data_IF_679248978143
#
_entry.id   IF_679248978143
#
_cell.length_a   1.000
_cell.length_b   1.000
_cell.length_c   1.000
_cell.angle_alpha   90.00
_cell.angle_beta   90.00
_cell.angle_gamma   90.00
#
_symmetry.space_group_name_H-M   'P 1'
#
loop_
_entity.id
_entity.type
_entity.pdbx_description
1 polymer ?
#
# COMPACT_ATOMS: atom_id res chain seq x y z
N UNK A 1 17.82 -6.81 -19.52
CA UNK A 1 16.52 -6.10 -19.01
C UNK A 1 15.44 -7.03 -19.45
N UNK A 2 14.88 -7.31 -18.31
CA UNK A 2 13.74 -7.89 -17.63
C UNK A 2 12.58 -6.52 -17.57
N UNK A 3 11.35 -7.15 -18.45
CA UNK A 3 10.11 -5.77 -18.57
C UNK A 3 9.61 -6.30 -17.39
N UNK A 4 9.49 -5.18 -16.19
CA UNK A 4 8.71 -5.68 -15.21
C UNK A 4 7.72 -4.95 -15.61
N UNK A 5 6.54 -6.72 -16.28
CA UNK A 5 5.15 -6.68 -16.44
C UNK A 5 4.47 -5.27 -15.48
N UNK A 6 3.34 -4.55 -15.66
CA UNK A 6 2.56 -3.39 -14.53
C UNK A 6 1.74 -4.52 -14.28
N UNK A 7 2.36 -5.26 -12.80
CA UNK A 7 1.55 -5.79 -11.77
C UNK A 7 -0.12 -4.82 -11.64
N UNK A 8 -0.95 -5.33 -11.89
CA UNK A 8 -2.34 -4.88 -11.57
C UNK A 8 -1.99 -4.84 -9.89
N UNK A 9 -2.30 -3.45 -9.35
CA UNK A 9 -2.50 -3.50 -7.69
C UNK A 9 -1.51 -3.02 -7.00
N UNK A 10 -0.46 -2.50 -7.34
CA UNK A 10 0.65 -2.09 -6.69
C UNK A 10 1.13 -1.53 -5.69
N UNK A 11 -0.72 -1.82 -4.13
CA UNK A 11 -0.76 -1.04 -3.38
C UNK A 11 -1.13 -2.35 -2.22
N UNK A 12 -1.42 -1.84 -0.80
CA UNK A 12 -1.87 -3.30 -0.07
C UNK A 12 -3.46 -3.27 -0.09
N UNK A 13 -4.08 -2.27 -0.47
CA UNK A 13 -5.30 -2.68 -0.96
C UNK A 13 -5.80 -3.46 -2.07
N UNK A 14 -5.20 -2.95 -3.29
CA UNK A 14 -4.73 -3.97 -4.10
C UNK A 14 -4.37 -5.69 -4.33
N UNK A 15 -4.10 -5.57 -3.33
CA UNK A 15 -2.92 -7.08 -2.71
C UNK A 15 -4.22 -7.55 -2.14
N UNK A 16 -5.03 -7.32 -1.00
CA UNK A 16 -6.06 -7.40 0.60
C UNK A 16 -7.19 -7.88 -1.14
N UNK A 17 -7.89 -7.07 -1.98
CA UNK A 17 -8.98 -7.12 -2.96
C UNK A 17 -8.64 -8.18 -3.76
N UNK A 18 -7.21 -8.51 -4.39
CA UNK A 18 -7.08 -9.73 -4.84
C UNK A 18 -6.92 -11.24 -4.18
N UNK A 19 -7.33 -11.12 -2.62
CA UNK A 19 -7.88 -11.80 -1.79
C UNK A 19 -5.98 -12.43 -1.34
N UNK A 20 -4.80 -11.83 -1.47
CA UNK A 20 -3.61 -12.24 -1.00
C UNK A 20 -3.28 -11.56 0.30
N UNK A 21 -4.00 -11.05 0.65
CA UNK A 21 -4.01 -10.30 2.09
C UNK A 21 -5.33 -10.42 2.90
N UNK A 22 -5.09 -10.73 3.78
CA UNK A 22 -6.59 -10.69 4.79
C UNK A 22 -6.72 -9.56 5.86
N UNK A 23 -8.00 -8.93 5.41
CA UNK A 23 -7.82 -7.33 6.36
C UNK A 23 -8.83 -7.71 7.31
N UNK A 24 -9.15 -7.20 8.23
CA UNK A 24 -9.90 -7.04 9.76
C UNK A 24 -10.28 -5.87 9.87
N UNK A 25 -11.50 -5.84 10.73
CA UNK A 25 -11.78 -4.58 11.23
C UNK A 25 -12.54 -4.94 12.74
N UNK A 26 -12.24 -4.00 13.66
CA UNK A 26 -13.44 -4.04 14.89
C UNK A 26 -14.47 -3.48 14.72
N UNK A 27 -15.50 -4.12 14.74
CA UNK A 27 -16.99 -3.59 14.80
C UNK A 27 -18.11 -3.34 16.07
N UNK A 28 -18.59 -2.22 15.61
CA UNK A 28 -19.88 -2.31 16.86
C UNK A 28 -20.89 -3.64 16.58
N UNK A 29 -21.31 -3.81 17.45
CA UNK A 29 -22.58 -4.69 17.22
C UNK A 29 -23.43 -4.31 15.99
N UNK A 30 -23.48 -5.36 15.14
CA UNK A 30 -24.70 -5.39 13.97
C UNK A 30 -25.50 -6.45 13.78
N UNK A 31 -26.80 -5.92 12.73
CA UNK A 31 -27.50 -7.22 13.36
C UNK A 31 -27.17 -7.61 11.30
N UNK A 32 -26.84 -8.76 11.46
CA UNK A 32 -26.69 -9.73 10.22
C UNK A 32 -27.80 -10.83 9.93
N UNK A 33 -29.24 -10.09 9.63
CA UNK A 33 -30.18 -11.17 9.55
C UNK A 33 -30.40 -11.51 11.12
N UNK A 34 -30.85 -12.35 11.71
CA UNK A 34 -31.57 -12.94 12.41
C UNK A 34 -30.52 -12.87 13.92
N UNK A 35 -29.16 -12.98 13.21
CA UNK A 35 -27.49 -12.93 14.19
C UNK A 35 -26.87 -11.30 14.67
N UNK A 36 -26.33 -11.18 15.76
CA UNK A 36 -25.79 -9.72 16.04
C UNK A 36 -24.13 -10.31 15.93
N UNK A 37 -23.27 -9.42 15.16
CA UNK A 37 -22.33 -9.72 15.20
C UNK A 37 -21.30 -8.83 15.82
N UNK A 38 -20.74 -9.01 16.18
CA UNK A 38 -19.65 -7.61 17.21
C UNK A 38 -18.04 -8.20 17.83
N UNK A 39 -16.96 -7.14 17.42
CA UNK A 39 -15.96 -7.77 17.44
C UNK A 39 -14.67 -7.56 16.47
N UNK A 40 -13.84 -8.24 16.30
CA UNK A 40 -13.31 -8.49 14.64
C UNK A 40 -13.75 -9.18 13.83
N UNK A 41 -14.07 -8.78 12.83
CA UNK A 41 -14.22 -9.35 11.34
C UNK A 41 -13.23 -9.47 10.21
N UNK A 42 -13.66 -10.00 8.98
CA UNK A 42 -12.80 -9.98 8.12
C UNK A 42 -13.71 -9.03 7.06
N UNK A 43 -13.16 -8.60 6.45
CA UNK A 43 -13.77 -7.26 5.48
C UNK A 43 -13.63 -7.86 4.21
N UNK A 44 -14.63 -7.37 3.22
CA UNK A 44 -14.42 -7.30 1.65
C UNK A 44 -13.99 -5.69 1.31
N UNK A 45 -12.67 -6.13 1.15
CA UNK A 45 -11.22 -4.92 0.51
C UNK A 45 -12.04 -4.62 -0.68
N UNK A 46 -12.16 -5.28 -1.38
CA UNK A 46 -13.04 -5.04 -2.95
C UNK A 46 -14.63 -4.43 -2.97
N UNK A 47 -15.02 -4.16 -1.68
CA UNK A 47 -15.58 -2.98 -1.39
C UNK A 47 -15.51 -1.76 -1.14
N UNK A 48 -14.48 -1.53 -0.48
CA UNK A 48 -13.46 -0.83 -0.28
C UNK A 48 -12.56 0.28 -1.43
N UNK A 49 -12.49 -0.19 -2.14
CA UNK A 49 -11.52 0.19 -3.63
C UNK A 49 -11.86 1.73 -3.43
N UNK A 50 -13.02 2.46 -3.79
CA UNK A 50 -13.13 3.54 -3.72
C UNK A 50 -12.35 4.61 -2.84
N UNK A 51 -12.28 4.34 -1.46
CA UNK A 51 -11.11 4.67 -0.64
C UNK A 51 -9.82 4.13 -1.11
N UNK A 52 -8.95 3.85 -1.94
CA UNK A 52 -8.02 3.52 -1.67
C UNK A 52 -7.45 3.63 -3.51
N UNK A 53 -7.92 4.95 -4.23
CA UNK A 53 -7.37 5.30 -5.33
C UNK A 53 -6.07 5.51 -5.11
N UNK A 54 -5.22 5.01 -6.22
CA UNK A 54 -3.85 5.92 -6.67
C UNK A 54 -3.88 7.09 -7.21
N UNK A 55 -4.87 7.66 -7.50
CA UNK A 55 -4.90 9.28 -8.04
C UNK A 55 -6.54 9.47 -7.89
N UNK A 56 -6.15 11.28 -8.10
CA UNK A 56 -7.42 11.45 -7.53
C UNK A 56 -8.08 11.60 -6.36
N UNK A 57 -8.98 12.49 -5.94
CA UNK A 57 -9.79 12.45 -4.71
C UNK A 57 -10.45 10.78 -4.65
N UNK A 58 -10.31 10.58 -3.02
CA UNK A 58 -10.45 9.13 -2.57
C UNK A 58 -11.61 9.39 -1.50
N UNK A 59 -12.12 8.40 -1.41
CA UNK A 59 -13.53 8.71 -0.07
C UNK A 59 -13.08 8.23 1.33
N UNK A 60 -13.10 9.27 2.14
CA UNK A 60 -12.42 9.06 3.66
C UNK A 60 -13.30 8.09 4.52
N UNK A 61 -14.53 7.52 3.90
CA UNK A 61 -15.22 6.91 4.77
C UNK A 61 -15.92 5.47 3.77
N UNK A 62 -16.11 4.34 4.13
CA UNK A 62 -16.73 3.26 3.25
C UNK A 62 -17.62 2.96 3.84
N UNK A 63 -18.58 1.75 3.58
CA UNK A 63 -19.47 0.87 3.74
C UNK A 63 -19.57 -0.38 3.69
N UNK A 64 -19.42 -1.13 5.06
CA UNK A 64 -19.45 -2.51 5.12
C UNK A 64 -20.33 -2.83 4.94
N UNK A 65 -21.05 -3.96 3.48
CA UNK A 65 -22.52 -4.64 3.56
C UNK A 65 -22.02 -6.04 3.88
N UNK A 66 -21.53 -6.37 3.94
CA UNK A 66 -20.84 -7.98 4.58
C UNK A 66 -19.25 -7.77 5.09
N UNK A 67 -19.70 -8.84 6.60
CA UNK A 67 -18.45 -9.22 7.13
C UNK A 67 -18.48 -10.55 7.32
N UNK A 68 -17.38 -10.79 7.46
CA UNK A 68 -17.22 -12.48 8.25
C UNK A 68 -16.49 -12.63 9.36
N UNK A 69 -17.00 -13.19 10.22
CA UNK A 69 -16.53 -13.54 11.75
C UNK A 69 -15.71 -14.21 11.60
N UNK A 70 -14.71 -13.94 12.49
CA UNK A 70 -13.71 -14.62 12.68
C UNK A 70 -13.76 -16.02 12.38
N UNK A 71 -13.15 -17.20 12.56
CA UNK A 71 -13.45 -18.47 12.85
C UNK A 71 -14.64 -19.34 11.63
N UNK A 72 -14.82 -18.19 11.12
CA UNK A 72 -15.92 -19.14 9.90
C UNK A 72 -15.32 -18.64 8.47
N UNK A 73 -16.58 -19.95 7.61
CA UNK A 73 -15.77 -19.53 5.86
C UNK A 73 -17.10 -18.71 5.36
N UNK A 74 -17.92 -18.19 6.01
CA UNK A 74 -19.16 -17.19 5.74
C UNK A 74 -19.23 -15.96 6.17
N UNK A 75 -19.51 -15.26 4.67
CA UNK A 75 -20.11 -14.03 4.70
C UNK A 75 -21.49 -14.15 4.94
N UNK A 76 -21.66 -12.64 6.03
CA UNK A 76 -22.73 -12.13 6.41
C UNK A 76 -23.03 -10.81 5.77
N UNK A 77 -24.27 -10.49 5.56
CA UNK A 77 -24.61 -9.15 5.02
C UNK A 77 -25.12 -8.60 6.22
N UNK A 78 -24.75 -7.58 6.38
CA UNK A 78 -25.56 -6.41 7.15
C UNK A 78 -26.61 -5.90 6.44
N UNK A 79 -27.79 -6.36 7.48
CA UNK A 79 -29.04 -5.85 7.23
C UNK A 79 -29.01 -4.78 8.76
N UNK A 80 -28.58 -4.52 9.43
CA UNK A 80 -28.52 -3.06 10.51
C UNK A 80 -27.25 -2.90 10.93
N UNK A 81 -27.07 -1.41 10.12
CA UNK A 81 -27.67 -0.29 9.82
C UNK A 81 -27.56 -0.96 7.92
N UNK A 82 -28.62 -0.66 7.39
CA UNK A 82 -29.47 -0.73 5.82
C UNK A 82 -28.51 -0.46 4.61
N UNK A 83 -27.64 1.30 5.37
CA UNK A 83 -26.72 1.79 4.59
C UNK A 83 -25.21 0.87 4.73
N UNK A 84 -25.37 -0.35 5.37
CA UNK A 84 -23.90 -0.74 5.82
C UNK A 84 -22.85 0.34 6.86
N UNK A 85 -22.30 -0.87 7.67
CA UNK A 85 -21.22 -0.12 8.38
C UNK A 85 -20.57 0.97 7.87
N UNK A 86 -20.28 2.31 8.67
CA UNK A 86 -19.59 3.36 8.17
C UNK A 86 -18.19 2.36 8.57
N UNK A 87 -17.08 2.51 8.09
CA UNK A 87 -15.47 2.51 8.39
C UNK A 87 -14.50 2.73 7.66
N UNK A 88 -13.67 3.63 8.44
CA UNK A 88 -12.25 4.31 8.01
C UNK A 88 -11.12 3.38 7.33
N UNK A 89 -10.38 3.83 6.98
CA UNK A 89 -9.29 3.60 6.50
C UNK A 89 -7.98 2.87 7.78
N UNK A 90 -8.42 3.59 8.61
CA UNK A 90 -7.34 3.23 9.85
C UNK A 90 -8.31 2.79 10.71
N UNK A 91 -9.38 2.31 10.64
CA UNK A 91 -9.92 0.72 11.43
C UNK A 91 -9.63 -0.32 10.82
N UNK A 92 -8.99 -0.50 9.72
CA UNK A 92 -8.31 -1.75 9.19
C UNK A 92 -6.71 -2.36 9.24
N UNK A 93 -7.21 -3.68 9.72
CA UNK A 93 -5.59 -4.05 10.39
C UNK A 93 -5.34 -5.33 9.13
N UNK A 94 -4.21 -5.45 9.11
CA UNK A 94 -4.01 -6.31 8.41
C UNK A 94 -3.49 -7.98 9.05
N UNK A 95 -3.75 -8.74 9.19
CA UNK A 95 -3.91 -10.31 9.68
C UNK A 95 -2.51 -10.79 10.03
N UNK A 96 -1.64 -10.80 10.63
CA UNK A 96 -0.24 -10.65 11.21
C UNK A 96 0.20 -12.32 10.47
N UNK A 97 -0.59 -13.24 11.00
CA UNK A 97 -0.75 -14.80 10.18
C UNK A 97 -0.16 -14.94 8.39
N UNK A 98 -1.45 -14.43 7.75
CA UNK A 98 -1.57 -14.41 6.58
C UNK A 98 -0.84 -13.14 5.73
N UNK A 99 -0.55 -12.22 6.68
CA UNK A 99 0.66 -11.20 6.25
C UNK A 99 2.31 -12.13 6.52
N UNK A 100 2.49 -12.61 7.08
CA UNK A 100 3.70 -13.28 6.87
C UNK A 100 4.27 -14.01 6.27
N UNK A 101 3.14 -15.43 5.98
CA UNK A 101 3.03 -16.14 5.07
C UNK A 101 3.29 -15.95 3.66
N UNK A 102 2.34 -14.48 3.25
CA UNK A 102 2.39 -13.75 1.96
C UNK A 102 4.12 -13.00 1.72
N UNK A 103 4.65 -12.93 3.21
CA UNK A 103 5.55 -12.02 2.63
C UNK A 103 7.14 -13.29 2.94
N UNK A 104 6.84 -14.08 3.00
CA UNK A 104 7.90 -15.62 3.21
C UNK A 104 7.42 -15.69 1.77
N UNK A 105 6.38 -16.26 1.18
CA UNK A 105 6.37 -16.69 -0.13
C UNK A 105 6.61 -16.24 -1.36
N UNK A 106 6.47 -14.66 -0.61
CA UNK A 106 7.44 -13.78 -1.91
C UNK A 106 8.70 -13.28 -1.94
N UNK A 107 9.51 -13.44 -0.51
CA UNK A 107 10.49 -13.63 -0.46
C UNK A 107 10.73 -11.97 -0.33
N UNK A 108 9.71 -10.87 0.43
CA UNK A 108 9.58 -10.18 0.54
C UNK A 108 10.75 -9.38 1.67
N UNK A 109 10.92 -10.22 2.58
CA UNK A 109 12.24 -9.69 3.75
C UNK A 109 13.46 -10.20 3.44
N UNK A 110 13.71 -11.04 2.59
CA UNK A 110 14.93 -11.94 1.98
C UNK A 110 15.67 -9.74 1.68
N UNK A 111 16.69 -9.65 2.66
CA UNK A 111 17.87 -8.60 2.50
C UNK A 111 18.72 -9.71 0.94
N UNK A 112 18.82 -8.85 -0.03
CA UNK A 112 19.61 -9.35 -0.99
C UNK A 112 20.40 -10.16 -0.34
N UNK A 113 21.42 -11.26 -0.42
CA UNK A 113 22.77 -11.97 -0.15
C UNK A 113 23.48 -10.97 -0.79
N UNK A 114 24.12 -9.97 0.15
CA UNK A 114 24.43 -8.27 0.28
C UNK A 114 26.30 -9.30 0.77
N UNK A 115 26.35 -10.06 -0.23
CA UNK A 115 28.31 -10.67 -1.20
C UNK A 115 28.08 -9.81 -2.57
N UNK A 116 27.96 -8.86 -2.79
CA UNK A 116 29.14 -8.02 -3.85
C UNK A 116 28.54 -6.45 -3.27
N UNK A 117 29.61 -6.04 -2.45
CA UNK A 117 30.97 -5.88 -2.60
C UNK A 117 31.20 -4.77 -3.78
N UNK A 118 30.30 -3.73 -3.77
CA UNK A 118 30.54 -2.24 -4.25
C UNK A 118 30.01 -0.87 -3.63
N UNK A 119 30.78 -0.39 -3.19
CA UNK A 119 30.16 0.84 -2.95
C UNK A 119 29.71 1.76 -3.99
N UNK A 120 28.41 1.87 -4.08
CA UNK A 120 27.81 2.45 -4.88
C UNK A 120 28.77 3.35 -6.17
N UNK A 121 29.34 2.87 -6.63
CA UNK A 121 30.71 3.75 -7.77
C UNK A 121 30.70 5.32 -7.80
N UNK A 122 29.51 5.70 -7.87
CA UNK A 122 28.78 7.35 -7.82
C UNK A 122 28.09 7.16 -6.45
N UNK A 123 28.70 8.55 -5.44
CA UNK A 123 28.02 8.85 -4.53
C UNK A 123 26.71 9.98 -4.53
N UNK A 124 25.52 9.37 -4.74
CA UNK A 124 24.26 10.12 -5.59
C UNK A 124 23.71 10.55 -4.67
N UNK A 125 23.40 10.84 -3.09
CA UNK A 125 23.12 11.08 -2.48
C UNK A 125 23.64 12.61 -2.06
N UNK A 126 25.33 12.56 -2.46
CA UNK A 126 25.71 13.95 -1.95
C UNK A 126 25.66 14.56 -3.84
N UNK A 127 25.48 14.22 -4.64
CA UNK A 127 25.50 14.84 -5.75
C UNK A 127 23.92 15.70 -5.51
N UNK A 128 22.79 14.98 -5.27
CA UNK A 128 21.44 15.26 -5.27
C UNK A 128 21.33 16.64 -4.35
N UNK A 129 22.39 17.01 -3.16
CA UNK A 129 22.50 17.46 -2.39
C UNK A 129 22.88 18.71 -2.63
N UNK A 130 24.41 18.14 -3.66
CA UNK A 130 24.55 19.63 -4.34
C UNK A 130 23.68 19.82 -5.55
N UNK A 131 23.64 19.73 -6.11
CA UNK A 131 21.93 20.10 -7.15
C UNK A 131 21.06 20.58 -6.60
N UNK A 132 20.45 19.92 -5.73
CA UNK A 132 19.23 21.13 -4.97
C UNK A 132 20.12 22.29 -4.36
N UNK A 133 21.21 22.57 -3.80
CA UNK A 133 21.84 23.78 -3.38
C UNK A 133 22.36 24.48 -4.46
N UNK A 134 22.60 24.25 -5.67
CA UNK A 134 22.74 24.97 -6.54
C UNK A 134 21.45 25.56 -7.65
N UNK A 135 20.60 24.74 -7.40
CA UNK A 135 19.40 24.87 -8.27
C UNK A 135 18.57 26.21 -6.96
N UNK A 136 18.94 26.29 -5.66
CA UNK A 136 18.57 27.63 -5.22
C UNK A 136 19.63 28.42 -5.27
N UNK A 137 20.87 28.18 -5.15
CA UNK A 137 21.82 29.77 -4.75
C UNK A 137 21.81 30.51 -6.81
N UNK A 138 21.66 29.49 -7.24
CA UNK A 138 22.28 29.57 -9.20
C UNK A 138 21.51 29.28 -9.88
N UNK A 139 19.91 29.22 -9.37
CA UNK A 139 18.95 28.94 -9.96
C UNK A 139 19.18 27.98 -11.33
N UNK A 140 17.76 27.44 -11.89
CA UNK A 140 18.08 26.25 -12.78
C UNK A 140 19.35 26.51 -14.49
N UNK A 141 19.50 25.85 -14.48
CA UNK A 141 20.70 25.67 -15.95
C UNK A 141 20.27 26.11 -16.51
N UNK A 142 20.42 26.68 -18.17
CA UNK A 142 19.47 27.38 -19.21
C UNK A 142 19.58 26.83 -20.08
N UNK A 143 20.09 25.36 -20.30
CA UNK A 143 19.29 23.80 -20.83
C UNK A 143 19.66 22.93 -19.99
N UNK A 144 18.56 21.97 -20.84
CA UNK A 144 19.11 20.31 -20.26
C UNK A 144 20.60 20.06 -19.92
N UNK A 145 21.07 20.46 -21.26
CA UNK A 145 22.94 20.34 -22.10
C UNK A 145 23.82 20.53 -20.76
N UNK A 146 23.42 21.93 -20.39
CA UNK A 146 24.37 22.80 -19.37
C UNK A 146 23.72 21.56 -17.76
N UNK A 147 22.51 21.32 -17.15
CA UNK A 147 22.24 20.76 -16.51
C UNK A 147 23.51 19.03 -15.88
N UNK A 148 23.05 18.70 -17.34
CA UNK A 148 24.07 17.07 -17.48
C UNK A 148 25.57 17.53 -17.50
N UNK A 149 26.13 18.51 -18.16
CA UNK A 149 27.44 19.17 -18.03
C UNK A 149 27.84 19.20 -16.48
N UNK A 150 26.83 20.01 -15.56
CA UNK A 150 27.57 19.96 -13.87
C UNK A 150 27.05 18.64 -13.53
N UNK A 151 26.31 17.45 -13.18
CA UNK A 151 26.16 16.84 -12.74
C UNK A 151 27.38 15.67 -13.49
N UNK A 152 27.66 15.47 -14.64
CA UNK A 152 29.22 14.89 -15.13
C UNK A 152 30.77 15.59 -14.27
N UNK A 153 30.71 16.78 -14.04
CA UNK A 153 31.82 17.45 -13.81
C UNK A 153 31.79 17.07 -12.20
N UNK A 154 31.00 17.02 -11.84
CA UNK A 154 30.58 16.68 -9.97
C UNK A 154 31.46 15.52 -9.89
N UNK A 155 31.37 14.37 -10.71
CA UNK A 155 31.81 12.50 -11.29
C UNK A 155 33.31 12.75 -11.24
N UNK A 156 33.95 13.97 -11.26
CA UNK A 156 35.22 13.78 -11.76
C UNK A 156 36.18 14.56 -11.02
#
# INVERSE_FOLDING_TARGET
MACMSPMPGGGPGGWAAAGHLQVLAGIPPVNCGAESIAGMVEVPIAELMPMFRRFGPSDEQGRLKRVKPLGTATWLNVTEPPDGLPIRSSDLLLAAGPLQQFEEERELLRRPANNMGANARYDWESMYALLTWYLFEKGVPPSQSALIALVQDWFV
#
